data_IF_896895859244
#
_entry.id   IF_896895859244
#
_cell.length_a   1.000
_cell.length_b   1.000
_cell.length_c   1.000
_cell.angle_alpha   90.00
_cell.angle_beta   90.00
_cell.angle_gamma   90.00
#
_symmetry.space_group_name_H-M   'P 1'
#
loop_
_entity.id
_entity.type
_entity.pdbx_description
1 polymer ?
#
# COMPACT_ATOMS: atom_id res chain seq x y z
N UNK A 1 -1.21 7.16 -13.44
CA UNK A 1 -0.80 5.82 -13.19
C UNK A 1 -0.36 6.53 -11.43
N UNK A 2 -1.26 6.18 -10.95
CA UNK A 2 -1.38 6.43 -9.47
C UNK A 2 -0.56 5.09 -8.69
N UNK A 3 0.54 4.93 -8.11
CA UNK A 3 1.40 4.55 -7.22
C UNK A 3 1.11 4.62 -5.69
N UNK A 4 0.65 3.63 -4.83
CA UNK A 4 0.54 3.75 -3.26
C UNK A 4 1.93 3.67 -2.63
N UNK A 5 2.84 4.17 -1.75
CA UNK A 5 3.88 3.72 -1.23
C UNK A 5 3.72 3.51 0.23
N UNK A 6 4.09 2.61 0.82
CA UNK A 6 4.11 1.86 2.16
C UNK A 6 5.05 1.58 3.04
N UNK A 7 5.22 2.82 4.20
CA UNK A 7 6.28 2.31 4.61
C UNK A 7 6.33 2.05 6.20
N UNK A 8 7.11 0.83 6.47
CA UNK A 8 7.44 -0.23 7.30
C UNK A 8 7.73 0.58 8.37
N UNK A 9 7.72 0.19 10.13
CA UNK A 9 8.56 0.82 10.77
C UNK A 9 9.94 0.39 10.93
N UNK A 10 10.16 -1.13 10.30
CA UNK A 10 11.70 -1.74 9.57
C UNK A 10 12.34 -0.33 9.04
N UNK A 11 11.91 0.79 8.16
CA UNK A 11 12.13 1.03 6.82
C UNK A 11 12.20 0.84 6.10
N UNK A 12 11.31 -0.37 5.50
CA UNK A 12 11.21 -1.18 4.38
C UNK A 12 9.76 -0.10 3.88
N UNK A 13 10.51 0.17 2.26
CA UNK A 13 9.06 0.84 1.31
C UNK A 13 8.85 -0.39 0.48
N UNK A 14 7.67 0.11 0.04
CA UNK A 14 6.92 -0.83 -0.50
C UNK A 14 6.35 -0.15 -1.67
N UNK A 15 6.27 -0.16 -2.97
CA UNK A 15 5.45 0.39 -4.00
C UNK A 15 4.57 -0.33 -5.14
N UNK A 16 3.09 -0.10 -4.56
CA UNK A 16 2.65 -0.68 -5.86
C UNK A 16 1.83 -0.38 -6.48
N UNK A 17 1.92 -0.59 -7.45
CA UNK A 17 0.67 0.62 -8.72
C UNK A 17 -1.00 0.34 -8.24
N UNK A 18 -1.56 1.33 -8.34
CA UNK A 18 -2.75 1.59 -7.67
C UNK A 18 -3.98 0.56 -9.24
N UNK A 19 -3.44 0.28 -9.94
CA UNK A 19 -4.62 -0.77 -10.92
C UNK A 19 -4.24 -2.15 -10.37
N UNK A 20 -3.37 -2.60 -9.93
CA UNK A 20 -3.11 -4.19 -9.19
C UNK A 20 -3.87 -3.72 -8.11
N UNK A 21 -4.42 -3.14 -7.67
CA UNK A 21 -5.56 -3.06 -6.26
C UNK A 21 -7.06 -3.37 -6.96
N UNK A 22 -7.28 -4.43 -6.08
CA UNK A 22 -8.96 -4.64 -6.36
C UNK A 22 -9.62 -4.08 -5.91
N UNK A 23 -10.91 -3.10 -6.69
CA UNK A 23 -11.61 -2.08 -6.66
C UNK A 23 -12.91 -2.80 -5.43
N UNK A 24 -12.75 -2.15 -4.14
CA UNK A 24 -14.17 -2.60 -3.06
C UNK A 24 -14.82 -1.98 -2.53
N UNK A 25 -16.13 -3.00 -2.46
CA UNK A 25 -17.08 -1.66 -1.53
C UNK A 25 -16.98 -0.76 -0.28
N UNK A 26 -17.52 0.17 0.25
CA UNK A 26 -17.18 1.09 1.42
C UNK A 26 -17.27 0.04 2.91
N UNK A 27 -18.27 -0.79 2.50
CA UNK A 27 -18.20 -1.76 3.87
C UNK A 27 -17.89 -3.09 3.56
N UNK A 28 -15.94 -3.21 3.73
CA UNK A 28 -15.34 -4.17 3.11
C UNK A 28 -14.47 -4.38 4.10
N UNK A 29 -13.42 -5.84 4.24
CA UNK A 29 -12.48 -5.55 5.09
C UNK A 29 -10.83 -5.37 4.48
N UNK A 30 -11.76 -5.06 2.59
CA UNK A 30 -10.25 -4.68 1.76
C UNK A 30 -9.26 -6.22 1.34
N UNK A 31 -8.39 -5.63 0.63
CA UNK A 31 -7.69 -6.86 0.21
C UNK A 31 -6.28 -6.75 0.64
N UNK A 32 -5.50 -7.82 1.07
CA UNK A 32 -4.13 -8.25 1.14
C UNK A 32 -3.03 -7.33 0.14
N UNK A 33 -2.26 -6.33 -0.12
CA UNK A 33 -1.31 -5.78 -1.31
C UNK A 33 0.12 -6.04 -0.69
N UNK A 34 0.30 -6.29 0.90
CA UNK A 34 1.71 -6.47 0.67
C UNK A 34 1.62 -8.00 1.84
N UNK A 35 2.52 -8.52 2.46
CA UNK A 35 2.76 -9.42 3.41
C UNK A 35 4.15 -8.79 4.00
N UNK A 36 3.96 -8.69 5.39
CA UNK A 36 4.96 -8.09 6.04
C UNK A 36 5.55 -9.01 6.94
N UNK A 37 7.11 -8.68 7.28
CA UNK A 37 8.04 -9.68 7.92
C UNK A 37 7.21 -9.93 9.43
N UNK A 38 7.93 -11.08 9.99
CA UNK A 38 7.23 -11.02 11.30
C UNK A 38 7.88 -10.00 12.11
N UNK A 39 7.15 -9.21 13.23
CA UNK A 39 7.28 -8.22 13.91
C UNK A 39 7.33 -6.82 13.52
N UNK A 40 7.02 -7.06 12.19
CA UNK A 40 6.96 -5.33 11.55
C UNK A 40 5.43 -4.87 11.25
N UNK A 41 5.29 -3.56 11.00
CA UNK A 41 4.31 -3.31 10.90
C UNK A 41 4.31 -1.89 10.16
N UNK A 42 3.20 -1.43 9.51
CA UNK A 42 2.89 -0.14 8.74
C UNK A 42 3.12 1.14 9.46
N UNK A 43 4.13 1.65 9.37
CA UNK A 43 3.98 3.04 9.79
C UNK A 43 3.43 4.39 9.28
N UNK A 44 3.44 4.37 7.69
CA UNK A 44 2.29 5.20 7.05
C UNK A 44 2.43 4.31 5.38
N UNK A 45 1.25 5.21 4.62
CA UNK A 45 0.85 5.47 3.91
C UNK A 45 0.90 6.88 3.03
N UNK A 46 0.92 6.53 1.42
CA UNK A 46 1.08 7.84 0.82
C UNK A 46 0.53 7.33 -0.73
N UNK A 47 -0.27 8.32 -1.72
CA UNK A 47 -0.36 8.62 -2.61
C UNK A 47 0.61 8.76 -3.36
N UNK A 48 1.40 8.48 -4.26
CA UNK A 48 2.25 9.01 -5.49
C UNK A 48 2.02 8.93 -6.53
N UNK A 49 1.50 10.36 -6.71
CA UNK A 49 0.49 10.85 -8.25
C UNK A 49 0.89 9.89 -9.27
N UNK A 50 0.84 9.84 -10.02
CA UNK A 50 1.51 9.18 -11.74
C UNK A 50 1.26 10.74 -12.71
N UNK A 51 2.35 11.10 -12.96
CA UNK A 51 2.62 12.37 -14.05
C UNK A 51 2.27 13.27 -13.53
N UNK A 52 3.26 14.35 -13.41
CA UNK A 52 3.02 16.03 -13.48
C UNK A 52 2.92 16.18 -15.04
#
# INVERSE_FOLDING_TARGET
DDDIIIICQSGQIIRVSADEISTQGRNTQGVRIVTLHEGDTIQDAAILKGDL
#
